data_IF_946550939781
#
_entry.id   IF_946550939781
#
_cell.length_a   1.000
_cell.length_b   1.000
_cell.length_c   1.000
_cell.angle_alpha   90.00
_cell.angle_beta   90.00
_cell.angle_gamma   90.00
#
_symmetry.space_group_name_H-M   'P 1'
#
loop_
_entity.id
_entity.type
_entity.pdbx_description
1 polymer ?
#
# COMPACT_ATOMS: atom_id res chain seq x y z
N UNK A 1 12.06 1.14 3.75
CA UNK A 1 12.39 0.43 5.02
C UNK A 1 13.85 -0.43 4.66
N UNK A 2 14.97 -0.65 5.49
CA UNK A 2 15.76 -1.38 5.40
C UNK A 2 16.06 -2.55 6.70
N UNK A 3 16.29 -3.75 6.15
CA UNK A 3 16.79 -4.27 7.76
C UNK A 3 17.14 -3.71 9.12
N UNK A 4 18.14 -2.69 8.75
CA UNK A 4 18.93 -1.92 9.94
C UNK A 4 17.93 -1.01 10.79
N UNK A 5 17.29 -0.29 10.07
CA UNK A 5 15.83 0.32 10.31
C UNK A 5 14.94 -0.39 11.13
N UNK A 6 14.51 -1.79 10.79
CA UNK A 6 13.76 -2.52 11.22
C UNK A 6 14.14 -2.67 12.76
N UNK A 7 15.16 -2.97 12.80
CA UNK A 7 16.08 -3.63 13.92
C UNK A 7 16.13 -2.76 15.12
N UNK A 8 16.23 -1.23 14.63
CA UNK A 8 16.61 -0.06 15.60
C UNK A 8 14.86 0.06 16.04
N UNK A 9 14.03 0.01 15.15
CA UNK A 9 12.71 0.40 15.72
C UNK A 9 12.05 -0.72 16.35
N UNK A 10 12.62 -2.17 16.33
CA UNK A 10 12.36 -3.24 17.24
C UNK A 10 13.06 -3.30 18.94
N UNK A 11 14.63 -2.97 19.04
CA UNK A 11 15.21 -2.18 19.60
C UNK A 11 14.59 -1.37 20.59
N UNK A 12 14.04 -0.35 20.05
CA UNK A 12 13.58 0.94 20.41
C UNK A 12 12.07 0.84 20.90
N UNK A 13 11.37 -0.31 20.20
CA UNK A 13 10.06 -0.66 21.12
C UNK A 13 10.20 -1.36 22.54
N UNK A 14 11.26 -2.30 22.06
CA UNK A 14 11.83 -3.05 23.52
C UNK A 14 12.37 -2.68 24.41
N UNK A 15 13.23 -1.42 24.19
CA UNK A 15 13.52 -0.98 25.38
C UNK A 15 12.90 0.51 25.69
N UNK A 16 11.90 0.55 25.71
CA UNK A 16 10.55 2.13 25.78
C UNK A 16 11.33 3.04 25.18
N UNK A 17 11.89 3.22 24.40
CA UNK A 17 12.70 4.47 23.94
C UNK A 17 11.65 5.50 23.26
N UNK A 18 11.52 6.84 23.46
CA UNK A 18 10.63 7.16 22.55
C UNK A 18 11.47 8.42 22.04
N UNK A 19 10.74 9.31 20.80
CA UNK A 19 9.05 9.21 20.95
C UNK A 19 8.76 7.16 20.18
N UNK A 20 9.58 6.81 19.68
CA UNK A 20 9.55 5.63 18.94
C UNK A 20 8.46 4.36 19.39
N UNK A 21 8.61 3.92 20.77
CA UNK A 21 7.49 3.29 21.90
C UNK A 21 6.09 3.86 21.96
N UNK A 22 6.07 5.49 21.82
CA UNK A 22 4.93 6.16 21.37
C UNK A 22 3.76 5.84 20.36
N UNK A 23 5.29 6.07 19.36
CA UNK A 23 4.20 5.76 18.15
C UNK A 23 3.92 4.17 17.46
N UNK A 24 4.59 3.35 18.40
CA UNK A 24 4.26 2.05 18.25
C UNK A 24 2.79 1.32 18.82
N UNK A 25 2.67 2.31 20.30
CA UNK A 25 1.79 2.44 20.97
C UNK A 25 0.64 2.87 20.31
N UNK A 26 0.69 3.64 19.85
CA UNK A 26 -0.51 4.48 18.51
C UNK A 26 -1.09 3.60 17.74
N UNK A 27 0.26 2.84 17.03
CA UNK A 27 -0.11 2.24 15.83
C UNK A 27 -0.90 0.91 16.02
N UNK A 28 -0.59 0.52 16.90
CA UNK A 28 -1.47 -0.63 17.63
C UNK A 28 -3.31 -0.30 18.27
N UNK A 29 -3.24 1.12 18.35
CA UNK A 29 -4.49 1.34 19.01
C UNK A 29 -4.92 1.84 17.57
N UNK A 30 -5.14 2.05 16.29
CA UNK A 30 -5.75 2.31 15.07
C UNK A 30 -6.30 1.24 14.33
N UNK A 31 -7.63 1.94 14.09
CA UNK A 31 -8.93 0.95 13.55
C UNK A 31 -8.24 -0.32 12.46
N UNK A 32 -7.09 0.49 11.85
CA UNK A 32 -6.22 -0.52 11.00
C UNK A 32 -5.73 -1.30 10.67
N UNK A 33 -5.60 -1.76 12.58
CA UNK A 33 -4.04 -2.12 13.00
C UNK A 33 -4.77 -3.51 14.02
N UNK A 34 -6.02 -3.64 13.65
CA UNK A 34 -6.94 -4.72 14.14
C UNK A 34 -7.46 -5.64 13.01
N UNK A 35 -7.08 -7.11 13.81
CA UNK A 35 -7.34 -8.51 13.03
C UNK A 35 -8.66 -8.73 13.10
N UNK A 36 -9.28 -7.97 13.20
CA UNK A 36 -10.68 -8.26 12.83
C UNK A 36 -11.04 -7.20 11.85
N UNK A 37 -10.26 -6.61 11.38
CA UNK A 37 -10.40 -5.49 10.13
C UNK A 37 -10.30 -6.65 8.56
N UNK A 38 -11.89 -5.77 8.08
CA UNK A 38 -12.12 -6.16 6.93
C UNK A 38 -11.60 -5.65 5.70
N UNK A 39 -11.19 -6.12 4.72
CA UNK A 39 -10.74 -5.29 3.41
C UNK A 39 -12.12 -5.04 2.71
N UNK A 40 -11.96 -3.64 2.03
CA UNK A 40 -12.55 -3.60 0.77
C UNK A 40 -12.40 -3.49 -0.30
N UNK A 41 -11.74 -4.65 -0.89
CA UNK A 41 -11.19 -4.68 -2.29
C UNK A 41 -12.81 -4.73 -3.04
N UNK A 42 -12.04 -3.81 -4.18
CA UNK A 42 -13.30 -4.07 -5.15
C UNK A 42 -12.47 -3.96 -6.46
N UNK A 43 -13.43 -3.67 -7.89
CA UNK A 43 -13.07 -3.96 -8.99
C UNK A 43 -12.41 -2.83 -9.28
N UNK A 44 -12.59 -1.92 -9.07
CA UNK A 44 -12.69 -0.67 -9.77
C UNK A 44 -12.07 0.65 -8.43
N UNK A 45 -11.04 1.47 -8.71
CA UNK A 45 -10.92 2.38 -7.27
C UNK A 45 -11.20 3.38 -8.29
N UNK A 46 -12.16 4.72 -8.05
CA UNK A 46 -12.69 5.61 -8.57
C UNK A 46 -11.54 7.12 -7.97
N UNK A 47 -11.25 7.77 -8.03
CA UNK A 47 -10.03 8.86 -7.87
C UNK A 47 -11.45 9.52 -7.37
N UNK A 48 -12.37 9.54 -6.56
CA UNK A 48 -13.68 10.58 -5.88
C UNK A 48 -13.29 10.61 -4.18
N UNK A 49 -12.67 9.90 -3.45
CA UNK A 49 -12.95 10.24 -1.82
C UNK A 49 -13.71 9.44 -2.08
N UNK A 50 -14.41 8.01 -2.18
CA UNK A 50 -14.94 7.03 -1.80
C UNK A 50 -13.92 5.48 -1.85
N UNK A 51 -14.05 5.42 -3.14
CA UNK A 51 -13.08 4.26 -3.08
C UNK A 51 -11.79 3.96 -3.19
N UNK A 52 -10.92 5.40 -2.92
CA UNK A 52 -9.92 5.86 -3.31
C UNK A 52 -9.15 5.89 -1.36
N UNK A 53 -10.46 6.46 -1.43
CA UNK A 53 -10.06 6.37 0.42
C UNK A 53 -10.21 5.05 1.22
N UNK A 54 -10.91 4.07 0.36
CA UNK A 54 -11.38 3.01 1.12
C UNK A 54 -9.65 2.03 0.76
N UNK A 55 -9.01 1.89 -0.46
CA UNK A 55 -8.03 1.62 -0.77
C UNK A 55 -6.87 1.87 -0.26
N UNK A 56 -6.74 3.54 0.02
CA UNK A 56 -5.75 3.92 0.82
C UNK A 56 -5.85 3.65 2.19
N UNK A 57 -6.98 3.17 2.97
CA UNK A 57 -7.23 2.53 3.89
C UNK A 57 -6.68 0.74 4.35
N UNK A 58 -7.19 0.24 3.36
CA UNK A 58 -6.95 -1.17 3.53
C UNK A 58 -4.97 -1.33 3.05
N UNK A 59 -4.27 -0.33 2.15
CA UNK A 59 -2.95 -0.68 2.27
C UNK A 59 -2.35 0.08 3.65
N UNK A 60 -3.10 0.78 4.01
CA UNK A 60 -2.27 1.37 5.53
C UNK A 60 -2.58 0.26 6.54
N UNK A 61 -3.96 -0.45 6.14
CA UNK A 61 -3.97 -1.52 7.01
C UNK A 61 -3.29 -2.90 6.27
N UNK A 62 -2.61 -2.94 5.76
CA UNK A 62 -1.96 -4.15 5.65
C UNK A 62 -0.45 -3.61 5.83
N UNK A 63 0.18 -2.68 5.62
CA UNK A 63 1.51 -1.87 5.91
C UNK A 63 1.73 -1.61 7.62
N UNK A 64 0.62 -1.42 8.08
CA UNK A 64 0.39 -1.37 9.83
C UNK A 64 0.66 -3.17 10.44
N UNK A 65 -0.27 -3.95 9.59
CA UNK A 65 0.24 -5.31 9.75
C UNK A 65 1.47 -5.82 9.65
N UNK A 66 2.12 -5.43 8.27
CA UNK A 66 3.30 -6.28 8.04
C UNK A 66 4.53 -5.12 9.37
N UNK A 67 4.03 -4.09 9.68
CA UNK A 67 5.19 -3.82 10.45
C UNK A 67 5.00 -4.41 11.99
N UNK A 68 3.92 -4.93 12.39
CA UNK A 68 3.53 -5.69 13.33
C UNK A 68 4.51 -6.73 13.48
N UNK A 69 4.12 -7.85 12.10
CA UNK A 69 4.62 -8.65 11.99
C UNK A 69 6.13 -8.63 12.10
N UNK A 70 6.58 -7.12 11.32
CA UNK A 70 8.52 -7.10 11.47
C UNK A 70 9.01 -7.23 12.89
N UNK A 71 8.08 -6.46 13.09
CA UNK A 71 8.73 -6.01 14.92
C UNK A 71 8.64 -7.40 15.84
N UNK A 72 7.31 -8.02 15.68
CA UNK A 72 6.84 -9.09 16.96
C UNK A 72 7.24 -10.41 16.28
N UNK A 73 6.97 -10.63 15.29
CA UNK A 73 7.12 -12.03 14.82
C UNK A 73 5.87 -12.54 14.76
N UNK A 74 4.30 -11.88 15.02
CA UNK A 74 3.20 -12.35 15.37
C UNK A 74 2.45 -13.01 13.99
N UNK A 75 2.54 -14.04 13.25
CA UNK A 75 2.11 -14.82 12.38
C UNK A 75 0.48 -13.55 12.22
N UNK A 76 0.02 -13.89 12.65
CA UNK A 76 -1.68 -13.31 12.56
C UNK A 76 -1.17 -12.30 11.86
N UNK A 77 -0.43 -10.97 12.18
CA UNK A 77 -0.17 -9.93 11.63
C UNK A 77 0.24 -9.87 9.51
N UNK A 78 1.20 -11.14 10.05
CA UNK A 78 1.68 -11.62 8.45
C UNK A 78 0.46 -12.20 7.71
N UNK A 79 -0.36 -12.91 8.33
CA UNK A 79 -1.55 -13.45 7.58
C UNK A 79 -2.32 -12.91 6.79
N UNK A 80 -2.98 -11.57 7.65
CA UNK A 80 -3.58 -10.38 7.88
C UNK A 80 -3.22 -9.54 6.65
N UNK A 81 -1.75 -9.18 6.78
CA UNK A 81 -1.01 -8.24 5.69
C UNK A 81 -1.72 -8.46 4.14
N UNK A 82 -1.00 -10.62 4.08
CA UNK A 82 -1.77 -11.13 2.60
C UNK A 82 -2.72 -10.95 2.53
N UNK A 83 -3.51 -11.31 3.18
CA UNK A 83 -4.99 -11.18 3.00
C UNK A 83 -5.71 -10.05 2.61
N UNK A 84 -5.13 -8.99 3.17
CA UNK A 84 -5.29 -7.49 2.12
C UNK A 84 -5.33 -7.43 0.69
N UNK A 85 -3.77 -7.64 1.10
CA UNK A 85 -3.06 -7.96 -0.77
C UNK A 85 -3.10 -8.49 -1.36
N UNK A 86 -3.97 -9.62 -1.04
CA UNK A 86 -4.21 -10.75 -2.14
C UNK A 86 -6.03 -10.41 -2.61
N UNK A 87 -6.48 -10.08 -1.99
CA UNK A 87 -7.80 -9.69 -2.01
C UNK A 87 -7.46 -8.58 -3.48
N UNK A 88 -6.85 -7.32 -2.79
CA UNK A 88 -6.79 -6.43 -3.99
C UNK A 88 -6.16 -7.20 -5.17
N UNK A 89 -4.96 -7.67 -5.34
CA UNK A 89 -4.66 -8.79 -6.49
C UNK A 89 -5.25 -9.59 -7.16
N UNK A 90 -6.35 -9.86 -6.59
CA UNK A 90 -7.65 -10.60 -6.99
C UNK A 90 -8.47 -9.70 -7.65
N UNK A 91 -8.68 -9.04 -7.07
CA UNK A 91 -9.95 -8.09 -7.49
C UNK A 91 -9.81 -6.89 -8.50
N UNK A 92 -8.32 -6.30 -8.07
CA UNK A 92 -8.48 -4.90 -8.66
C UNK A 92 -8.40 -5.16 -9.99
N UNK A 93 -8.49 -4.21 -11.09
CA UNK A 93 -9.16 -4.33 -12.43
C UNK A 93 -8.51 -2.81 -13.02
N UNK A 94 -8.47 -1.86 -12.14
CA UNK A 94 -8.31 -0.58 -12.70
C UNK A 94 -8.27 0.35 -11.35
N UNK A 95 -7.83 1.72 -11.30
CA UNK A 95 -7.86 2.97 -11.00
C UNK A 95 -8.13 4.19 -11.77
N UNK A 96 -9.57 4.21 -11.58
CA UNK A 96 -10.27 5.16 -12.46
C UNK A 96 -10.44 6.51 -11.98
N UNK A 97 -10.43 7.87 -12.84
CA UNK A 97 -10.67 8.92 -12.67
C UNK A 97 -12.24 9.15 -12.38
N UNK A 98 -12.59 9.97 -11.71
CA UNK A 98 -14.27 10.44 -11.65
C UNK A 98 -14.64 10.74 -12.81
N UNK A 99 -15.85 10.62 -13.94
CA UNK A 99 -16.10 10.43 -14.70
C UNK A 99 -16.60 11.96 -15.52
N UNK A 100 -16.83 12.63 -14.16
CA UNK A 100 -16.86 14.44 -14.52
C UNK A 100 -15.41 15.28 -14.37
N UNK A 101 -14.10 14.68 -14.22
CA UNK A 101 -13.40 15.53 -13.83
C UNK A 101 -12.28 15.41 -15.38
N UNK A 102 -11.77 16.53 -15.39
CA UNK A 102 -10.83 16.59 -16.46
C UNK A 102 -9.17 16.32 -15.93
N UNK A 103 -9.12 16.69 -14.39
CA UNK A 103 -7.30 16.47 -13.99
C UNK A 103 -7.59 14.46 -13.99
N UNK A 104 -6.20 14.62 -14.18
CA UNK A 104 -6.30 13.23 -14.11
C UNK A 104 -5.68 12.30 -12.65
N UNK A 105 -6.86 12.38 -11.20
CA UNK A 105 -6.89 12.13 -9.87
C UNK A 105 -6.44 10.02 -9.82
N UNK A 106 -6.43 9.83 -10.84
CA UNK A 106 -6.17 8.04 -10.59
C UNK A 106 -4.45 8.05 -10.74
N UNK A 107 -4.09 9.14 -10.97
CA UNK A 107 -2.48 9.33 -11.29
C UNK A 107 -1.87 9.45 -9.77
N UNK A 108 -2.76 10.79 -9.44
CA UNK A 108 -2.13 11.05 -7.80
C UNK A 108 -2.77 9.33 -6.88
N UNK A 109 -3.63 9.25 -7.12
CA UNK A 109 -4.23 7.92 -6.53
C UNK A 109 -3.27 6.50 -6.41
N UNK A 110 -2.55 6.29 -7.63
CA UNK A 110 -1.37 5.48 -8.06
C UNK A 110 -0.35 5.99 -7.34
N UNK A 111 0.53 7.00 -7.15
CA UNK A 111 1.70 7.81 -6.79
C UNK A 111 1.45 7.39 -5.27
N UNK A 112 0.83 8.20 -4.42
CA UNK A 112 0.58 8.35 -3.06
C UNK A 112 0.28 6.89 -2.60
N UNK A 113 -0.54 5.83 -2.93
CA UNK A 113 -0.56 4.69 -2.68
C UNK A 113 0.93 3.55 -3.05
N UNK A 114 1.38 3.45 -4.21
CA UNK A 114 2.44 3.15 -4.59
C UNK A 114 3.54 2.44 -3.50
N UNK A 115 3.99 3.83 -2.99
CA UNK A 115 4.95 3.68 -2.00
C UNK A 115 4.94 2.46 -0.51
N UNK A 116 3.47 2.93 0.11
CA UNK A 116 3.43 1.99 0.98
C UNK A 116 3.11 0.38 0.65
N UNK A 117 2.27 -0.20 -1.02
CA UNK A 117 2.29 -1.26 -1.00
C UNK A 117 3.65 -2.02 -1.40
N UNK A 118 4.53 -0.96 -1.81
CA UNK A 118 6.07 -1.48 -1.95
C UNK A 118 6.78 -2.21 -1.17
N UNK A 119 6.30 -0.88 -0.07
CA UNK A 119 7.25 -1.56 1.17
C UNK A 119 6.31 -2.24 2.16
N UNK A 120 5.00 -3.04 2.32
CA UNK A 120 4.49 -3.46 2.56
C UNK A 120 4.73 -5.18 1.94
N UNK A 121 5.16 -5.28 0.58
CA UNK A 121 5.10 -6.05 -0.27
C UNK A 121 6.57 -6.39 0.07
N UNK A 122 7.46 -5.93 0.34
CA UNK A 122 9.08 -5.96 0.46
C UNK A 122 9.09 -6.55 1.78
N UNK A 123 8.11 -5.90 2.74
CA UNK A 123 8.44 -6.62 4.57
C UNK A 123 8.00 -8.00 4.25
N UNK A 124 6.88 -8.44 3.51
CA UNK A 124 6.65 -9.52 3.95
C UNK A 124 7.27 -10.65 2.91
N UNK A 125 7.71 -10.17 1.59
CA UNK A 125 8.37 -11.49 0.65
C UNK A 125 10.00 -11.20 1.72
N UNK A 126 10.47 -11.04 2.03
CA UNK A 126 11.84 -11.27 2.42
C UNK A 126 11.79 -11.31 3.90
N UNK A 127 10.34 -11.70 4.58
CA UNK A 127 10.77 -12.00 6.00
C UNK A 127 10.08 -13.37 6.32
N UNK A 128 10.15 -14.33 5.00
CA UNK A 128 9.49 -15.61 5.77
C UNK A 128 8.01 -15.64 5.99
N UNK A 129 6.89 -14.50 5.39
CA UNK A 129 5.92 -14.47 6.34
C UNK A 129 4.71 -15.08 5.58
N UNK A 130 5.54 -16.19 4.73
CA UNK A 130 4.56 -17.33 4.39
C UNK A 130 4.00 -16.97 3.05
N UNK A 131 4.17 -15.75 2.67
CA UNK A 131 3.39 -15.63 1.43
C UNK A 131 3.66 -16.43 0.11
N UNK A 132 2.29 -17.25 -0.17
CA UNK A 132 2.28 -17.94 -1.72
C UNK A 132 3.34 -17.46 -2.64
N UNK A 133 3.79 -18.08 -3.29
CA UNK A 133 4.84 -18.01 -4.98
C UNK A 133 3.58 -17.35 -5.73
N UNK A 134 2.42 -17.87 -5.87
CA UNK A 134 1.33 -17.63 -6.82
C UNK A 134 0.95 -16.31 -6.69
N UNK A 135 0.88 -15.77 -5.58
CA UNK A 135 -0.23 -14.66 -4.89
C UNK A 135 0.86 -14.00 -5.24
N UNK A 136 1.98 -13.85 -4.88
CA UNK A 136 3.14 -12.89 -5.36
C UNK A 136 3.15 -12.58 -6.81
N UNK A 137 3.14 -13.46 -7.66
CA UNK A 137 3.34 -13.53 -8.97
C UNK A 137 1.61 -12.52 -9.40
N UNK A 138 0.64 -12.99 -8.83
CA UNK A 138 -0.68 -12.25 -9.69
C UNK A 138 -0.86 -10.48 -8.54
N UNK A 139 -0.08 -10.45 -7.53
CA UNK A 139 0.26 -9.40 -7.51
C UNK A 139 1.29 -8.37 -7.96
N UNK A 140 2.39 -9.09 -8.40
CA UNK A 140 3.07 -8.61 -9.52
C UNK A 140 2.49 -8.11 -10.71
N UNK A 141 1.48 -9.05 -11.41
CA UNK A 141 1.05 -8.66 -12.52
C UNK A 141 -0.21 -7.56 -12.47
N UNK A 142 -0.70 -7.49 -10.95
CA UNK A 142 -1.51 -6.08 -10.71
C UNK A 142 -0.68 -4.80 -10.92
N UNK A 143 0.26 -4.96 -10.48
CA UNK A 143 1.47 -3.99 -10.02
C UNK A 143 1.71 -3.01 -11.65
N UNK A 144 2.26 -4.44 -12.50
CA UNK A 144 2.17 -4.06 -14.10
C UNK A 144 1.25 -3.46 -15.04
N UNK A 145 0.45 -3.76 -14.64
CA UNK A 145 -1.06 -4.00 -15.43
C UNK A 145 -1.82 -2.89 -15.07
N UNK A 146 -1.86 -2.33 -13.97
CA UNK A 146 -2.59 -1.33 -13.20
C UNK A 146 -1.39 0.31 -12.70
N UNK A 147 -0.69 -0.17 -12.15
CA UNK A 147 0.10 0.89 -11.40
C UNK A 147 1.17 1.12 -12.81
N UNK A 148 1.84 0.41 -13.11
CA UNK A 148 2.96 1.39 -13.96
C UNK A 148 2.56 1.94 -15.43
N UNK A 149 1.51 1.72 -16.17
CA UNK A 149 0.53 2.58 -17.03
C UNK A 149 0.78 4.37 -16.52
N UNK A 150 0.12 3.88 -15.31
CA UNK A 150 -0.44 5.16 -14.04
C UNK A 150 1.09 6.31 -13.76
N UNK A 151 1.93 5.52 -13.26
CA UNK A 151 3.42 6.66 -12.74
C UNK A 151 4.03 6.76 -13.83
N UNK A 152 4.12 5.51 -14.98
CA UNK A 152 4.83 6.12 -16.14
C UNK A 152 4.19 7.43 -16.71
N UNK A 153 3.08 7.65 -16.70
CA UNK A 153 3.04 8.77 -17.52
C UNK A 153 3.29 10.38 -16.93
N UNK A 154 3.56 9.84 -14.85
CA UNK A 154 4.22 11.31 -14.35
C UNK A 154 5.45 11.12 -14.90
N UNK A 155 6.26 10.15 -14.85
CA UNK A 155 7.67 10.38 -15.76
C UNK A 155 7.83 10.94 -16.62
N UNK A 156 6.81 10.99 -17.61
CA UNK A 156 7.33 11.68 -19.24
C UNK A 156 6.59 13.06 -19.53
N UNK A 157 6.23 13.39 -18.13
CA UNK A 157 5.53 15.30 -18.35
C UNK A 157 6.85 15.88 -17.74
N UNK A 158 7.75 15.74 -16.46
CA UNK A 158 8.83 16.42 -16.03
C UNK A 158 10.02 16.48 -16.79
N UNK A 159 10.25 15.76 -18.18
CA UNK A 159 11.28 15.58 -19.19
C UNK A 159 10.89 16.62 -20.18
N UNK A 160 9.57 17.27 -20.56
CA UNK A 160 9.81 17.90 -22.03
C UNK A 160 8.47 19.15 -21.16
N UNK A 161 9.07 20.03 -20.79
CA UNK A 161 8.27 21.40 -20.80
C UNK A 161 7.84 21.96 -21.72
N UNK A 162 6.83 21.40 -22.75
CA UNK A 162 5.96 22.22 -23.36
C UNK A 162 4.80 22.46 -23.11
N UNK A 163 4.02 23.26 -23.31
CA UNK A 163 2.48 23.58 -22.78
C UNK A 163 1.57 22.56 -23.59
N UNK A 164 0.15 22.19 -23.08
CA UNK A 164 -0.66 21.54 -23.60
C UNK A 164 -1.15 23.19 -24.19
N UNK A 165 -1.18 22.99 -25.81
CA UNK A 165 -2.06 23.80 -26.97
C UNK A 165 -3.67 22.86 -26.37
N UNK A 166 -4.63 23.62 -26.27
CA UNK A 166 -6.12 23.97 -26.34
C UNK A 166 -6.61 23.35 -27.63
N UNK A 167 -7.48 22.96 -27.79
CA UNK A 167 -8.49 23.06 -28.99
C UNK A 167 -8.37 22.07 -29.94
N UNK A 168 -9.50 21.20 -29.75
CA UNK A 168 -10.96 21.57 -30.77
C UNK A 168 -11.78 21.19 -29.65
#
# INVERSE_FOLDING_TARGET
MNQTELDQIKQNVENEVNPCKLGWDKLKTERYSSLSYTTNATDTVWADGGTSNKFTSDILAAWSHALQWSITGNQANADKAIEILNAWSLSLKCIENKPSEYIRQEVLVAGWTAQPLAETTELLRYSNAGWDAADIARFEIMLKTIFYPLIKIIHLKTATGRPLRLIR
#
